data_IF_278192680465
#
_entry.id   IF_278192680465
#
_cell.length_a   1.000
_cell.length_b   1.000
_cell.length_c   1.000
_cell.angle_alpha   90.00
_cell.angle_beta   90.00
_cell.angle_gamma   90.00
#
_symmetry.space_group_name_H-M   'P 1'
#
loop_
_entity.id
_entity.type
_entity.pdbx_description
1 polymer ?
#
# COMPACT_ATOMS: atom_id res chain seq x y z
N UNK A 1 3.39 5.95 22.37
CA UNK A 1 2.98 4.90 21.15
C UNK A 1 2.02 4.27 22.42
N UNK A 2 0.52 4.00 21.93
CA UNK A 2 -0.71 2.57 22.32
C UNK A 2 -0.29 1.48 22.12
N UNK A 3 -0.59 0.86 22.78
CA UNK A 3 -0.71 -0.51 22.62
C UNK A 3 -1.67 -0.83 21.89
N UNK A 4 -1.91 -1.33 20.99
CA UNK A 4 -2.92 -1.48 19.85
C UNK A 4 -3.85 -3.00 20.43
N UNK A 5 -3.01 -3.71 21.03
CA UNK A 5 -4.07 -4.80 22.11
C UNK A 5 -4.57 -4.08 23.49
N UNK A 6 -4.51 -2.89 23.92
CA UNK A 6 -5.19 -2.72 25.37
C UNK A 6 -6.42 -2.94 24.86
N UNK A 7 -7.15 -3.23 25.83
CA UNK A 7 -8.94 -3.37 26.02
C UNK A 7 -9.80 -2.69 26.24
N UNK A 8 -9.39 -1.28 25.75
CA UNK A 8 -9.82 0.24 25.62
C UNK A 8 -9.61 0.27 24.14
N UNK A 9 -9.00 -0.39 23.45
CA UNK A 9 -8.93 0.50 21.89
C UNK A 9 -9.69 0.47 21.06
N UNK A 10 -10.28 1.66 20.58
CA UNK A 10 -11.30 1.76 19.35
C UNK A 10 -10.97 1.16 18.17
N UNK A 11 -11.23 -0.20 18.12
CA UNK A 11 -10.96 -0.12 16.99
C UNK A 11 -11.11 -0.19 15.15
N UNK A 12 -12.55 1.03 15.65
CA UNK A 12 -12.52 1.45 14.34
C UNK A 12 -12.05 2.87 14.04
N UNK A 13 -11.47 3.81 15.60
CA UNK A 13 -10.73 4.43 15.61
C UNK A 13 -9.26 4.02 14.69
N UNK A 14 -8.72 3.01 14.73
CA UNK A 14 -7.78 2.59 14.63
C UNK A 14 -7.45 2.18 13.50
N UNK A 15 -8.52 1.24 12.81
CA UNK A 15 -8.92 1.12 11.33
C UNK A 15 -8.72 2.45 10.13
N UNK A 16 -9.46 3.46 10.66
CA UNK A 16 -9.51 4.79 10.48
C UNK A 16 -7.61 4.82 9.83
N UNK A 17 -7.34 5.23 10.90
CA UNK A 17 -5.42 5.24 10.95
C UNK A 17 -4.77 4.30 10.32
N UNK A 18 -4.65 2.91 9.81
CA UNK A 18 -3.92 2.54 9.36
C UNK A 18 -4.87 1.71 7.99
N UNK A 19 -4.44 2.00 7.58
CA UNK A 19 -4.73 1.55 5.46
C UNK A 19 -4.27 -0.19 5.31
N UNK A 20 -5.08 -0.77 4.63
CA UNK A 20 -4.89 -2.33 4.51
C UNK A 20 -4.50 -2.49 2.74
N UNK A 21 -3.81 -2.44 2.25
CA UNK A 21 -3.79 -3.12 1.21
C UNK A 21 -3.22 -3.99 0.75
N UNK A 22 -4.02 -5.14 -0.07
CA UNK A 22 -3.94 -6.58 -0.48
C UNK A 22 -3.05 -7.28 -1.53
N UNK A 23 -2.63 -8.16 -1.38
CA UNK A 23 -1.91 -8.89 -2.64
C UNK A 23 -2.75 -8.74 -3.50
N UNK A 24 -4.03 -9.26 -3.73
CA UNK A 24 -4.53 -9.36 -4.74
C UNK A 24 -5.32 -8.10 -5.19
N UNK A 25 -5.61 -7.65 -5.91
CA UNK A 25 -6.42 -6.36 -6.11
C UNK A 25 -8.08 -6.36 -5.69
N UNK A 26 -8.61 -6.07 -4.92
CA UNK A 26 -9.58 -6.27 -4.05
C UNK A 26 -11.06 -4.92 -4.44
N UNK A 27 -11.07 -4.12 -5.40
CA UNK A 27 -11.96 -2.96 -5.80
C UNK A 27 -12.98 -3.81 -5.78
N UNK A 28 -13.89 -2.56 -4.80
CA UNK A 28 -15.13 -3.02 -4.38
C UNK A 28 -16.10 -2.90 -5.62
N UNK A 29 -17.42 -4.22 -6.26
CA UNK A 29 -18.37 -3.94 -7.37
C UNK A 29 -18.84 -2.45 -7.56
N UNK A 30 -18.41 -1.24 -7.52
CA UNK A 30 -19.28 -0.38 -7.64
C UNK A 30 -18.43 0.41 -8.48
N UNK A 31 -18.66 1.70 -8.79
CA UNK A 31 -17.77 2.58 -9.42
C UNK A 31 -16.53 3.11 -9.26
N UNK A 32 -15.64 3.87 -9.52
CA UNK A 32 -14.12 3.73 -9.74
C UNK A 32 -14.47 5.15 -8.82
N UNK A 33 -15.49 5.57 -8.66
CA UNK A 33 -15.65 7.23 -8.01
C UNK A 33 -15.76 6.69 -6.31
N UNK A 34 -17.04 5.41 -6.76
CA UNK A 34 -17.86 5.15 -5.23
C UNK A 34 -16.74 4.04 -4.14
N UNK A 35 -15.80 3.55 -5.02
CA UNK A 35 -14.43 3.01 -4.88
C UNK A 35 -13.47 4.17 -3.41
N UNK A 36 -13.31 5.45 -4.14
CA UNK A 36 -12.80 5.98 -3.32
C UNK A 36 -13.46 7.06 -2.08
N UNK A 37 -14.81 7.28 -2.75
CA UNK A 37 -15.48 7.85 -1.61
C UNK A 37 -16.13 7.09 -0.94
N UNK A 38 -15.83 6.00 -0.81
CA UNK A 38 -16.50 4.89 0.25
C UNK A 38 -16.06 4.92 1.96
N UNK A 39 -14.53 5.37 2.09
CA UNK A 39 -14.07 5.76 2.99
C UNK A 39 -14.23 6.99 3.56
N UNK A 40 -13.89 7.85 2.78
CA UNK A 40 -14.31 9.47 3.29
C UNK A 40 -16.02 9.46 4.06
N UNK A 41 -16.42 9.22 2.96
CA UNK A 41 -18.36 8.74 3.35
C UNK A 41 -18.56 8.35 4.71
N UNK A 42 -17.76 7.30 5.33
CA UNK A 42 -17.89 6.86 6.16
C UNK A 42 -17.65 7.21 7.89
N UNK A 43 -16.57 7.98 7.83
CA UNK A 43 -15.59 8.66 8.49
C UNK A 43 -16.32 10.12 8.33
N UNK A 44 -17.07 10.50 7.72
CA UNK A 44 -17.97 11.90 7.62
C UNK A 44 -17.01 12.81 7.15
N UNK A 45 -15.73 12.52 6.39
CA UNK A 45 -14.87 13.61 5.77
C UNK A 45 -15.18 14.60 4.78
N UNK A 46 -16.12 14.58 4.11
CA UNK A 46 -17.19 15.58 3.14
C UNK A 46 -18.30 15.82 3.51
N UNK A 47 -18.44 17.67 3.71
CA UNK A 47 -20.10 18.15 4.14
C UNK A 47 -21.04 18.17 2.74
N UNK A 48 -20.51 17.51 1.69
CA UNK A 48 -20.84 17.41 0.76
C UNK A 48 -20.63 17.19 -0.58
N UNK A 49 -21.21 17.38 -1.59
CA UNK A 49 -20.77 16.47 -2.78
C UNK A 49 -19.15 17.10 -3.71
N UNK A 50 -19.64 18.52 -3.29
CA UNK A 50 -18.49 19.25 -4.07
C UNK A 50 -17.21 19.16 -3.20
N UNK A 51 -17.25 18.65 -1.88
CA UNK A 51 -15.86 18.30 -1.15
C UNK A 51 -15.58 16.86 -1.35
N UNK A 52 -16.36 16.25 -1.66
CA UNK A 52 -16.59 14.32 -1.64
C UNK A 52 -15.29 14.74 -3.18
N UNK A 53 -16.07 15.20 -4.28
CA UNK A 53 -15.11 15.94 -5.61
C UNK A 53 -13.49 15.90 -5.54
N UNK A 54 -13.35 16.66 -4.90
CA UNK A 54 -12.21 16.98 -4.02
C UNK A 54 -11.19 15.73 -3.79
N UNK A 55 -12.02 15.43 -2.82
CA UNK A 55 -11.03 13.86 -1.84
C UNK A 55 -11.16 12.91 -3.23
N UNK A 56 -12.05 12.67 -4.03
CA UNK A 56 -11.93 11.62 -4.94
C UNK A 56 -10.92 12.17 -6.32
N UNK A 57 -10.67 13.41 -6.76
CA UNK A 57 -9.97 13.81 -7.76
C UNK A 57 -8.22 13.36 -6.70
N UNK A 58 -8.17 14.16 -5.71
CA UNK A 58 -7.11 14.39 -5.06
C UNK A 58 -6.19 12.50 -4.72
N UNK A 59 -7.22 11.60 -4.06
CA UNK A 59 -6.85 10.34 -4.42
C UNK A 59 -6.16 9.42 -5.40
N UNK A 60 -7.21 10.04 -6.67
CA UNK A 60 -6.66 9.28 -7.53
C UNK A 60 -5.36 9.69 -8.30
N UNK A 61 -5.48 11.06 -8.27
CA UNK A 61 -4.49 11.61 -8.87
C UNK A 61 -2.49 11.10 -8.05
N UNK A 62 -2.98 11.25 -6.75
CA UNK A 62 -2.13 10.71 -5.74
C UNK A 62 -1.65 9.23 -6.23
N UNK A 63 -2.57 8.78 -6.43
CA UNK A 63 -2.18 7.23 -6.87
C UNK A 63 -2.31 6.90 -8.31
N UNK A 64 -1.37 7.58 -9.13
CA UNK A 64 -1.39 8.13 -10.06
C UNK A 64 -2.54 7.53 -11.43
N UNK A 65 -3.66 7.78 -11.05
CA UNK A 65 -4.48 7.13 -11.81
C UNK A 65 -5.82 8.09 -12.87
N UNK A 66 -5.29 9.35 -12.20
CA UNK A 66 -6.57 10.51 -12.32
C UNK A 66 -6.85 10.39 -13.89
N UNK A 67 -5.33 10.83 -14.53
CA UNK A 67 -5.32 11.17 -16.37
C UNK A 67 -5.62 9.76 -17.17
N UNK A 68 -6.12 8.61 -16.41
CA UNK A 68 -6.72 7.54 -17.08
C UNK A 68 -7.97 7.32 -16.75
N UNK A 69 -8.79 7.76 -15.60
CA UNK A 69 -10.17 7.11 -15.40
C UNK A 69 -10.85 8.61 -15.06
N UNK A 70 -10.79 9.74 -15.38
CA UNK A 70 -10.99 11.33 -15.28
C UNK A 70 -12.40 11.01 -15.77
N UNK A 71 -12.41 11.11 -17.34
CA UNK A 71 -13.43 10.94 -17.92
C UNK A 71 -14.55 9.64 -17.83
N UNK A 72 -14.39 8.73 -17.31
CA UNK A 72 -15.06 7.24 -16.68
C UNK A 72 -15.65 7.18 -15.52
N UNK A 73 -15.30 8.04 -14.27
CA UNK A 73 -15.67 8.09 -12.68
C UNK A 73 -16.13 6.97 -12.48
N UNK A 74 -17.27 6.79 -13.21
CA UNK A 74 -18.70 5.90 -13.34
C UNK A 74 -18.30 4.56 -13.55
N UNK A 75 -17.50 4.84 -14.51
CA UNK A 75 -17.26 3.22 -15.12
C UNK A 75 -16.85 1.97 -13.75
N UNK A 76 -17.55 0.56 -13.64
CA UNK A 76 -17.11 -0.29 -12.86
C UNK A 76 -15.60 -0.56 -12.41
N UNK A 77 -15.10 -0.24 -11.29
CA UNK A 77 -13.88 -0.77 -10.65
C UNK A 77 -13.10 -1.53 -10.96
N UNK A 78 -14.03 -2.72 -10.79
CA UNK A 78 -13.52 -4.31 -11.47
C UNK A 78 -13.35 -4.55 -12.85
N UNK A 79 -13.75 -3.37 -13.75
CA UNK A 79 -13.35 -3.33 -15.06
C UNK A 79 -12.00 -2.82 -15.73
N UNK A 80 -11.28 -2.18 -14.52
CA UNK A 80 -9.68 -1.72 -14.85
C UNK A 80 -8.97 -2.85 -14.75
N UNK A 81 -7.48 -2.96 -15.87
CA UNK A 81 -6.49 -3.53 -15.75
C UNK A 81 -6.21 -3.96 -14.15
N UNK A 82 -5.49 -5.20 -14.02
CA UNK A 82 -4.97 -5.30 -12.60
C UNK A 82 -3.74 -4.41 -12.11
N UNK A 83 -3.31 -3.45 -12.77
CA UNK A 83 -2.45 -2.96 -12.06
C UNK A 83 -3.00 -1.10 -11.73
N UNK A 84 -4.41 -1.08 -12.56
CA UNK A 84 -5.33 -0.25 -12.25
C UNK A 84 -6.09 -0.47 -11.09
N UNK A 85 -6.35 -1.15 -11.25
CA UNK A 85 -7.15 -1.94 -9.74
C UNK A 85 -6.13 -1.85 -8.56
N UNK A 86 -5.14 -2.26 -8.92
CA UNK A 86 -4.25 -2.03 -7.05
C UNK A 86 -4.13 -0.59 -7.40
N UNK A 87 -3.90 0.07 -7.94
CA UNK A 87 -3.69 1.74 -7.38
C UNK A 87 -4.84 2.31 -7.28
N UNK A 88 -6.17 1.60 -7.71
CA UNK A 88 -7.43 2.32 -7.18
C UNK A 88 -7.46 1.79 -5.66
N UNK A 89 -6.93 0.43 -5.38
CA UNK A 89 -6.90 -0.19 -3.90
C UNK A 89 -6.37 0.80 -3.09
N UNK A 90 -5.16 1.53 -3.52
CA UNK A 90 -4.26 2.03 -2.63
C UNK A 90 -4.49 3.90 -2.67
N UNK A 91 -5.28 4.34 -4.04
CA UNK A 91 -5.93 5.66 -3.95
C UNK A 91 -7.27 5.46 -2.59
N UNK A 92 -7.76 3.96 -2.86
CA UNK A 92 -8.77 4.53 -1.83
C UNK A 92 -8.33 4.06 -0.49
N UNK A 93 -7.46 3.31 0.09
CA UNK A 93 -6.33 3.42 1.30
C UNK A 93 -6.02 4.77 1.74
N UNK A 94 -5.96 5.74 0.86
CA UNK A 94 -5.33 7.09 1.11
C UNK A 94 -6.30 8.16 1.48
N UNK A 95 -7.61 7.78 1.06
CA UNK A 95 -8.68 8.71 0.70
C UNK A 95 -8.67 9.26 1.91
N UNK A 96 -8.96 8.23 3.12
CA UNK A 96 -9.28 8.61 4.61
C UNK A 96 -7.90 9.10 5.21
N UNK A 97 -6.76 9.91 4.80
CA UNK A 97 -5.52 10.08 5.10
C UNK A 97 -4.66 9.30 6.29
N UNK A 98 -4.84 8.14 6.33
CA UNK A 98 -4.19 7.29 7.43
C UNK A 98 -3.14 7.61 7.74
N UNK A 99 -2.21 7.27 9.03
CA UNK A 99 -1.09 7.58 9.63
C UNK A 99 -0.09 6.24 8.98
N UNK A 100 -0.91 5.44 8.62
CA UNK A 100 0.02 3.96 8.44
C UNK A 100 -0.20 3.44 7.12
N UNK A 101 0.60 2.99 6.31
CA UNK A 101 0.08 1.68 5.26
C UNK A 101 0.82 0.45 5.27
N UNK A 102 -0.77 -0.40 5.05
CA UNK A 102 0.02 -1.70 5.38
C UNK A 102 0.05 -2.34 3.70
N UNK A 103 0.85 -2.89 3.14
CA UNK A 103 1.02 -3.54 1.73
C UNK A 103 1.51 -4.60 1.93
N UNK A 104 0.62 -5.78 1.52
CA UNK A 104 1.04 -7.26 1.55
C UNK A 104 0.72 -7.26 -0.19
N UNK A 105 2.17 -7.90 -0.27
CA UNK A 105 3.04 -8.01 -1.82
C UNK A 105 2.19 -7.66 -3.09
N UNK A 106 2.24 -5.97 -2.62
CA UNK A 106 1.76 -5.22 -3.45
C UNK A 106 1.53 -5.14 -5.23
N UNK A 107 2.55 -6.10 -5.87
CA UNK A 107 3.16 -5.82 -6.82
C UNK A 107 2.88 -7.66 -7.60
N UNK A 108 2.70 -8.59 -6.85
CA UNK A 108 3.33 -10.26 -7.18
C UNK A 108 2.56 -10.39 -8.30
N UNK A 109 1.22 -10.34 -8.61
CA UNK A 109 0.20 -10.51 -9.82
C UNK A 109 0.60 -9.28 -10.81
N UNK A 110 1.58 -8.36 -10.83
CA UNK A 110 1.68 -7.94 -11.60
C UNK A 110 2.64 -7.66 -13.14
N UNK A 111 2.26 -7.21 -13.99
CA UNK A 111 3.32 -7.37 -15.24
C UNK A 111 4.65 -6.44 -14.67
N UNK A 112 5.74 -6.35 -15.37
CA UNK A 112 6.59 -5.48 -14.75
C UNK A 112 6.27 -3.96 -15.14
N UNK A 113 5.93 -3.57 -16.33
CA UNK A 113 5.25 -1.82 -16.65
C UNK A 113 4.41 -1.46 -15.17
N UNK A 114 2.99 -2.62 -14.83
CA UNK A 114 2.29 -2.05 -13.52
C UNK A 114 3.32 -1.97 -12.19
N UNK A 115 4.54 -2.89 -12.56
CA UNK A 115 5.34 -3.40 -11.13
C UNK A 115 5.90 -1.76 -11.02
N UNK A 116 6.65 -1.38 -12.15
CA UNK A 116 7.33 0.16 -11.83
C UNK A 116 6.36 1.15 -11.32
N UNK A 117 5.06 1.37 -11.73
CA UNK A 117 4.27 2.34 -11.54
C UNK A 117 4.14 2.20 -9.85
N UNK A 118 3.91 0.95 -9.32
CA UNK A 118 3.53 1.08 -8.02
C UNK A 118 4.52 0.95 -7.17
N UNK A 119 6.16 1.07 -7.34
CA UNK A 119 7.26 1.16 -7.04
C UNK A 119 7.55 2.44 -6.94
N UNK A 120 7.14 3.31 -8.33
CA UNK A 120 7.19 4.52 -8.17
C UNK A 120 5.97 5.72 -7.20
N UNK A 121 4.76 5.34 -7.05
CA UNK A 121 3.73 5.48 -6.05
C UNK A 121 4.19 5.01 -4.84
N UNK A 122 4.69 4.18 -4.50
CA UNK A 122 5.49 4.37 -2.98
C UNK A 122 6.28 4.82 -2.61
N UNK A 123 7.07 5.15 -3.68
CA UNK A 123 8.47 6.50 -3.52
C UNK A 123 7.48 7.85 -2.82
N UNK A 124 6.87 7.98 -4.15
CA UNK A 124 5.89 9.41 -3.29
C UNK A 124 5.10 9.06 -2.27
N UNK A 125 4.44 8.49 -2.11
CA UNK A 125 3.81 8.02 -0.88
C UNK A 125 4.09 8.05 0.58
N UNK A 126 5.73 7.89 0.62
CA UNK A 126 6.72 7.71 1.71
C UNK A 126 7.55 9.10 2.78
N UNK A 127 7.20 10.11 1.52
CA UNK A 127 7.27 11.41 2.39
C UNK A 127 6.18 11.83 2.70
N UNK A 128 5.10 10.56 3.20
CA UNK A 128 3.80 11.59 4.06
C UNK A 128 2.91 10.32 4.56
N UNK A 129 3.29 9.21 4.48
CA UNK A 129 2.84 7.90 5.72
C UNK A 129 3.81 7.28 5.77
N UNK A 130 3.95 6.41 6.93
CA UNK A 130 4.70 5.17 6.88
C UNK A 130 4.23 4.32 6.31
N UNK A 131 5.12 3.51 5.73
CA UNK A 131 4.75 2.17 4.60
C UNK A 131 5.21 1.48 5.09
N UNK A 132 4.58 -0.22 5.61
CA UNK A 132 5.19 -1.39 5.72
C UNK A 132 4.53 -2.13 4.65
N UNK A 133 5.57 -2.83 4.22
CA UNK A 133 5.55 -3.95 2.95
C UNK A 133 6.05 -5.26 3.42
N UNK A 134 5.04 -6.42 3.16
CA UNK A 134 5.21 -7.03 2.66
C UNK A 134 5.93 -8.14 1.64
N UNK A 135 7.01 -8.47 1.36
CA UNK A 135 7.61 -9.02 0.36
C UNK A 135 8.19 -10.20 -0.35
N UNK A 136 8.20 -11.01 -0.75
CA UNK A 136 9.27 -11.80 -1.26
C UNK A 136 9.92 -11.83 -1.75
N UNK A 137 9.97 -10.82 -2.74
CA UNK A 137 10.73 -9.76 -3.60
C UNK A 137 11.93 -8.98 -2.91
N UNK A 138 12.96 -9.87 -3.36
CA UNK A 138 14.25 -9.28 -2.80
C UNK A 138 14.53 -7.96 -3.31
N UNK A 139 14.42 -7.96 -4.81
CA UNK A 139 14.61 -6.90 -5.31
C UNK A 139 13.80 -5.47 -5.38
N UNK A 140 12.78 -6.21 -4.98
CA UNK A 140 11.65 -5.03 -4.96
C UNK A 140 11.92 -4.51 -3.34
N UNK A 141 12.43 -5.22 -2.44
CA UNK A 141 12.29 -4.59 -1.36
C UNK A 141 13.84 -3.65 -1.02
N UNK A 142 14.91 -3.75 -1.90
CA UNK A 142 16.26 -3.23 -1.86
C UNK A 142 15.79 -2.15 -2.53
N UNK A 143 15.05 -1.86 -3.53
CA UNK A 143 14.68 -0.64 -4.38
C UNK A 143 13.83 0.03 -3.68
N UNK A 144 12.97 0.20 -2.89
CA UNK A 144 11.46 0.78 -2.43
C UNK A 144 11.66 1.36 -0.62
N UNK A 145 12.31 0.22 0.14
CA UNK A 145 12.76 0.53 1.18
C UNK A 145 13.74 1.24 2.06
N UNK A 146 13.46 1.83 2.52
CA UNK A 146 14.93 2.36 3.76
C UNK A 146 15.30 1.80 4.37
N UNK A 147 14.45 0.72 5.64
CA UNK A 147 14.61 -0.36 6.50
C UNK A 147 13.91 -1.86 6.03
N UNK A 148 14.73 -2.47 6.39
CA UNK A 148 14.13 -4.17 5.56
C UNK A 148 14.05 -4.72 6.93
N UNK A 149 13.19 -5.74 6.94
CA UNK A 149 13.45 -6.78 8.14
C UNK A 149 13.15 -8.05 7.59
N UNK A 150 13.69 -8.95 7.48
CA UNK A 150 13.95 -10.56 7.24
C UNK A 150 13.72 -11.38 8.32
N UNK A 151 12.41 -12.55 7.94
CA UNK A 151 11.51 -13.06 8.53
C UNK A 151 11.83 -14.26 8.49
N UNK A 152 11.90 -15.66 8.80
CA UNK A 152 12.16 -16.82 8.59
C UNK A 152 11.53 -17.61 9.85
N UNK A 153 10.34 -18.45 9.48
CA UNK A 153 9.42 -18.86 10.19
C UNK A 153 8.54 -18.58 11.46
N UNK A 154 8.37 -17.30 10.96
CA UNK A 154 7.67 -16.37 12.30
C UNK A 154 8.71 -15.71 12.81
N UNK A 155 10.42 -15.71 13.26
CA UNK A 155 11.35 -15.14 13.64
C UNK A 155 11.45 -14.15 12.86
N UNK A 156 12.16 -12.95 13.52
CA UNK A 156 12.57 -11.70 13.04
C UNK A 156 14.01 -12.27 13.10
N UNK A 157 14.82 -12.47 12.02
CA UNK A 157 16.34 -12.86 11.63
C UNK A 157 17.08 -12.01 11.45
N UNK A 158 17.07 -10.63 11.60
CA UNK A 158 17.59 -9.40 11.22
C UNK A 158 16.74 -8.43 10.73
N UNK A 159 16.90 -6.82 11.03
CA UNK A 159 16.45 -5.88 11.04
C UNK A 159 17.97 -4.82 10.75
N UNK A 160 17.76 -4.42 9.65
CA UNK A 160 18.59 -2.74 9.88
C UNK A 160 18.03 -1.66 8.49
N UNK A 161 19.03 -1.29 8.07
CA UNK A 161 19.04 -0.37 6.67
C UNK A 161 18.98 -1.04 5.77
N UNK A 162 18.26 -0.81 4.72
CA UNK A 162 18.21 -1.51 3.55
C UNK A 162 19.52 -2.04 2.87
N UNK A 163 20.39 -1.00 2.61
CA UNK A 163 21.71 -1.08 1.65
C UNK A 163 22.68 -1.94 2.55
N UNK A 164 22.78 -1.99 4.05
CA UNK A 164 23.14 -3.51 4.81
C UNK A 164 22.69 -4.38 5.03
N UNK A 165 21.36 -4.60 4.69
CA UNK A 165 21.05 -5.48 4.86
C UNK A 165 21.61 -6.90 3.49
N UNK A 166 21.12 -5.58 2.76
CA UNK A 166 21.69 -6.76 1.33
C UNK A 166 22.88 -6.66 0.31
N UNK A 167 23.64 -6.11 1.03
CA UNK A 167 25.14 -5.82 0.96
C UNK A 167 25.90 -6.24 1.72
N UNK A 168 26.01 -6.50 3.23
CA UNK A 168 26.35 -6.82 4.06
C UNK A 168 25.75 -7.26 5.46
N UNK A 169 24.66 -8.37 5.26
CA UNK A 169 23.94 -8.89 6.54
C UNK A 169 25.00 -9.40 7.62
N UNK A 170 24.48 -9.27 8.91
CA UNK A 170 25.27 -9.77 10.10
C UNK A 170 25.38 -10.84 10.01
N UNK A 171 23.98 -11.45 9.72
CA UNK A 171 23.01 -13.09 10.03
C UNK A 171 23.50 -13.65 8.99
N UNK A 172 23.95 -14.87 9.17
CA UNK A 172 24.39 -16.18 8.42
C UNK A 172 23.64 -16.44 7.46
N UNK A 173 21.63 -16.10 8.26
CA UNK A 173 20.76 -17.07 7.39
C UNK A 173 20.39 -15.93 6.33
N UNK A 174 20.77 -14.14 6.58
CA UNK A 174 20.05 -13.22 5.96
C UNK A 174 20.75 -13.61 4.60
N UNK A 175 22.45 -13.70 4.70
CA UNK A 175 23.51 -13.81 4.28
C UNK A 175 22.80 -15.12 2.52
N UNK A 176 22.67 -15.89 3.33
CA UNK A 176 22.51 -17.23 2.86
C UNK A 176 21.33 -17.26 1.87
N UNK A 177 19.92 -16.58 2.31
CA UNK A 177 19.11 -16.20 1.33
C UNK A 177 19.42 -15.56 0.42
N UNK A 178 19.81 -13.96 0.39
CA UNK A 178 20.17 -13.14 -0.27
C UNK A 178 20.86 -13.83 -1.44
N UNK A 179 21.57 -14.56 -1.10
CA UNK A 179 22.71 -15.42 -2.09
C UNK A 179 22.36 -16.71 -2.83
N UNK A 180 20.97 -17.16 -2.41
CA UNK A 180 19.97 -17.99 -3.05
C UNK A 180 20.54 -19.51 -2.67
N UNK A 181 21.53 -18.89 -1.26
CA UNK A 181 22.07 -20.92 -0.72
C UNK A 181 20.97 -21.24 -0.03
N UNK A 182 19.66 -20.41 0.01
CA UNK A 182 18.90 -21.25 1.29
C UNK A 182 18.09 -22.27 0.62
N UNK A 183 18.74 -23.60 1.20
CA UNK A 183 17.75 -24.84 1.01
C UNK A 183 18.07 -25.71 2.04
#
# INVERSE_FOLDING_TARGET
GEDIYASGMDVVQLRARVGMVFQKPNPFPKSIYENIAYGPRIHGLAHGKADMDVIVEKSLRRAGLWEEVKDRLQDSGTALSGGQQQRLCIGRAIAVEPEVILMDEPCSALDPIATAKIEELIHELRGRYAIVIVTHNMQQAARVSQRTAFFHLGDLVEYGVTSDIFTNPKQERTKDYITGRYG
#
